data_IF_900840680027
#
_entry.id   IF_900840680027
#
_cell.length_a   1.000
_cell.length_b   1.000
_cell.length_c   1.000
_cell.angle_alpha   90.00
_cell.angle_beta   90.00
_cell.angle_gamma   90.00
#
_symmetry.space_group_name_H-M   'P 1'
#
loop_
_entity.id
_entity.type
_entity.pdbx_description
1 polymer ?
#
# COMPACT_ATOMS: atom_id res chain seq x y z
N UNK A 1 -13.52 21.33 8.83
CA UNK A 1 -13.59 19.77 8.95
C UNK A 1 -12.96 19.21 9.58
N UNK A 2 -12.03 18.66 10.52
CA UNK A 2 -10.83 18.05 10.87
C UNK A 2 -10.24 17.25 9.65
N UNK A 3 -8.75 17.73 9.46
CA UNK A 3 -8.32 17.05 8.51
C UNK A 3 -7.87 15.35 9.11
N UNK A 4 -8.66 14.46 9.02
CA UNK A 4 -8.73 12.99 9.41
C UNK A 4 -6.88 12.02 8.84
N UNK A 5 -6.48 12.93 7.71
CA UNK A 5 -4.94 12.45 7.38
C UNK A 5 -3.74 13.04 7.66
N UNK A 6 -3.26 12.60 8.15
CA UNK A 6 -1.36 13.44 8.63
C UNK A 6 -0.90 13.48 7.20
N UNK A 7 -0.39 14.44 6.96
CA UNK A 7 0.33 15.16 5.37
C UNK A 7 1.67 14.57 5.67
N UNK A 8 2.38 14.13 6.26
CA UNK A 8 3.75 13.53 6.31
C UNK A 8 3.43 11.45 5.95
N UNK A 9 2.71 11.87 6.68
CA UNK A 9 2.33 9.68 6.97
C UNK A 9 1.75 9.33 5.37
N UNK A 10 0.97 10.21 4.67
CA UNK A 10 0.73 10.39 3.18
C UNK A 10 1.26 9.86 2.46
N UNK A 11 2.31 11.13 2.60
CA UNK A 11 3.51 11.39 1.21
C UNK A 11 4.14 10.04 1.76
N UNK A 12 4.42 9.62 2.99
CA UNK A 12 5.40 8.17 3.23
C UNK A 12 4.69 7.19 2.57
N UNK A 13 3.05 7.02 2.25
CA UNK A 13 2.72 6.00 2.30
C UNK A 13 2.64 5.91 0.62
N UNK A 14 2.77 6.95 -0.03
CA UNK A 14 2.56 7.10 -1.35
C UNK A 14 4.11 6.69 -2.17
N UNK A 15 4.87 6.87 -1.32
CA UNK A 15 6.47 6.36 -1.68
C UNK A 15 6.36 5.01 -1.76
N UNK A 16 6.41 4.42 -0.07
CA UNK A 16 6.52 2.94 -0.12
C UNK A 16 5.71 2.26 -0.97
N UNK A 17 4.74 2.72 -1.54
CA UNK A 17 3.80 1.92 -2.33
C UNK A 17 4.43 1.78 -3.65
N UNK A 18 5.19 2.14 -4.08
CA UNK A 18 5.79 2.98 -5.42
C UNK A 18 7.45 2.04 -5.14
N UNK A 19 7.69 1.28 -3.95
CA UNK A 19 8.91 0.49 -3.71
C UNK A 19 7.81 -1.14 -3.27
N UNK A 20 6.93 -1.09 -2.71
CA UNK A 20 6.05 -2.48 -2.73
C UNK A 20 5.83 -2.99 -3.86
N UNK A 21 5.00 -1.91 -4.59
CA UNK A 21 4.62 -2.47 -6.29
C UNK A 21 6.01 -3.49 -6.85
N UNK A 22 7.24 -2.77 -6.84
CA UNK A 22 8.09 -3.52 -7.18
C UNK A 22 8.70 -5.10 -6.30
N UNK A 23 8.84 -4.72 -4.95
CA UNK A 23 9.14 -5.98 -4.14
C UNK A 23 8.41 -6.77 -4.03
N UNK A 24 6.74 -6.90 -3.60
CA UNK A 24 5.98 -7.93 -3.45
C UNK A 24 4.71 -7.61 -4.55
N UNK A 25 4.76 -9.35 -4.63
CA UNK A 25 3.98 -9.50 -6.06
C UNK A 25 2.51 -9.69 -5.90
N UNK A 26 2.24 -9.75 -4.25
CA UNK A 26 0.64 -9.30 -4.24
C UNK A 26 0.46 -7.62 -3.99
N UNK A 27 1.00 -6.88 -4.09
CA UNK A 27 1.02 -5.46 -4.40
C UNK A 27 0.99 -5.30 -6.03
N UNK A 28 1.78 -5.70 -6.65
CA UNK A 28 2.41 -5.77 -7.79
C UNK A 28 1.19 -6.23 -8.69
N UNK A 29 0.34 -7.43 -8.11
CA UNK A 29 -0.55 -8.15 -9.43
C UNK A 29 -2.37 -7.33 -8.83
N UNK A 30 -2.18 -6.50 -7.60
CA UNK A 30 -3.57 -5.40 -7.61
C UNK A 30 -3.15 -4.25 -8.18
N UNK A 31 -2.17 -3.67 -9.06
CA UNK A 31 -1.60 -2.44 -9.13
C UNK A 31 -2.02 -3.55 -11.10
N UNK A 32 -0.89 -4.50 -11.37
CA UNK A 32 -1.34 -4.87 -13.02
C UNK A 32 -2.83 -5.29 -13.25
N UNK A 33 -3.89 -5.40 -12.28
CA UNK A 33 -5.05 -6.08 -12.41
C UNK A 33 -5.69 -4.42 -12.70
N UNK A 34 -5.17 -3.53 -12.04
CA UNK A 34 -6.05 -2.11 -12.70
C UNK A 34 -5.26 -0.79 -13.93
N UNK A 35 -4.41 -1.96 -14.16
CA UNK A 35 -3.34 -1.00 -15.42
C UNK A 35 -5.11 -0.48 -16.44
N UNK A 36 -4.83 0.59 -17.03
CA UNK A 36 -5.65 1.15 -17.98
C UNK A 36 -6.61 2.58 -17.09
N UNK A 37 -6.84 2.02 -15.89
CA UNK A 37 -7.37 3.27 -15.05
C UNK A 37 -6.11 4.41 -15.24
N UNK A 38 -6.75 5.27 -13.89
CA UNK A 38 -6.20 6.37 -13.60
C UNK A 38 -4.98 6.08 -12.24
N UNK A 39 -4.03 6.07 -12.78
CA UNK A 39 -2.62 5.47 -12.07
C UNK A 39 -2.80 6.31 -11.01
N UNK A 40 -2.87 7.29 -10.22
CA UNK A 40 -2.88 7.92 -9.07
C UNK A 40 -3.94 7.69 -8.37
N UNK A 41 -4.74 6.95 -8.67
CA UNK A 41 -5.55 6.38 -8.03
C UNK A 41 -5.37 4.86 -7.41
N UNK A 42 -4.85 4.53 -8.60
CA UNK A 42 -4.63 3.03 -8.21
C UNK A 42 -3.04 3.12 -6.90
N UNK A 43 -2.30 4.01 -6.95
CA UNK A 43 -0.99 4.01 -5.97
C UNK A 43 -1.79 4.31 -4.72
N UNK A 44 -2.38 5.03 -4.48
CA UNK A 44 -3.98 5.75 -3.42
C UNK A 44 -4.25 4.07 -3.12
N UNK A 45 -4.78 3.23 -3.63
CA UNK A 45 -5.35 2.27 -3.25
C UNK A 45 -4.55 0.98 -2.79
N UNK A 46 -3.04 1.31 -3.37
CA UNK A 46 -2.11 0.32 -2.89
C UNK A 46 -1.38 0.68 -1.20
N UNK A 47 -1.31 2.15 -1.42
CA UNK A 47 -1.16 3.12 -0.25
C UNK A 47 -1.92 2.60 0.78
N UNK A 48 -3.50 2.09 0.82
CA UNK A 48 -4.36 2.01 1.21
C UNK A 48 -4.27 0.32 2.01
N UNK A 49 -3.86 -0.80 1.20
CA UNK A 49 -3.51 -2.14 1.42
C UNK A 49 -2.23 -2.03 2.57
N UNK A 50 -1.38 -0.90 2.48
CA UNK A 50 0.53 -1.29 2.79
C UNK A 50 -0.45 -0.47 4.27
N UNK A 51 -1.02 0.23 4.35
CA UNK A 51 -1.48 1.14 5.66
C UNK A 51 -2.44 0.29 6.74
N UNK A 52 -3.03 -0.41 5.94
CA UNK A 52 -3.91 -1.68 6.49
C UNK A 52 -2.88 -3.19 6.90
N UNK A 53 -2.15 -3.23 6.43
CA UNK A 53 -1.18 -4.32 6.82
C UNK A 53 -0.28 -3.72 7.52
N UNK A 54 0.41 -2.23 7.83
CA UNK A 54 1.31 -1.77 9.30
C UNK A 54 0.33 -1.72 9.89
N UNK A 55 -0.89 -1.78 9.94
CA UNK A 55 -1.89 -1.32 11.27
C UNK A 55 -1.55 -3.06 11.47
N UNK A 56 -1.93 -3.92 10.97
CA UNK A 56 -1.85 -4.93 11.27
C UNK A 56 -0.66 -5.66 12.45
N UNK A 57 1.10 -5.40 11.73
CA UNK A 57 1.84 -5.63 12.33
C UNK A 57 2.32 -4.56 13.72
N UNK A 58 1.57 -3.32 13.54
CA UNK A 58 1.26 -2.94 15.09
C UNK A 58 0.47 -3.65 16.21
N UNK A 59 -0.50 -4.07 15.52
CA UNK A 59 -1.50 -5.12 16.58
C UNK A 59 -0.86 -6.19 16.73
N UNK A 60 -0.73 -6.92 16.30
CA UNK A 60 -0.59 -8.34 16.14
C UNK A 60 1.46 -8.43 16.43
N UNK A 61 1.75 -7.41 16.34
CA UNK A 61 3.73 -7.53 16.38
C UNK A 61 4.24 -8.91 15.91
N UNK A 62 3.41 -9.41 14.82
CA UNK A 62 3.84 -9.85 13.59
C UNK A 62 4.19 -8.94 12.38
N UNK A 63 5.68 -9.68 11.93
CA UNK A 63 6.41 -8.47 11.09
C UNK A 63 6.12 -8.82 9.84
N UNK A 64 5.44 -7.98 8.56
CA UNK A 64 5.21 -8.20 7.41
C UNK A 64 6.38 -8.55 6.78
N UNK A 65 5.66 -9.81 6.18
CA UNK A 65 5.99 -10.54 4.79
C UNK A 65 5.53 -10.49 3.19
N UNK A 66 6.70 -10.67 2.81
CA UNK A 66 6.66 -10.38 1.61
C UNK A 66 5.39 -11.16 0.98
N UNK A 67 4.30 -11.09 0.33
CA UNK A 67 3.63 -12.36 -0.35
C UNK A 67 3.77 -12.75 -1.25
N UNK A 68 3.22 -14.13 -1.26
CA UNK A 68 3.61 -15.23 -1.80
C UNK A 68 2.14 -15.40 -2.96
N UNK A 69 2.45 -15.62 -4.11
CA UNK A 69 1.13 -15.49 -5.29
C UNK A 69 1.54 -17.27 -5.65
N UNK A 70 0.50 -17.78 -5.02
CA UNK A 70 0.19 -19.66 -6.17
C UNK A 70 -0.76 -19.74 -7.63
#
# INVERSE_FOLDING_TARGET
>A
MNSRAHRLIRSYFVEASWQAIRTDPVMQTYYRKHLGKDTKKIVIKVSRKLLSRTLAVIKTEIPYEIGVIQ
#
